data_IF_889135744115
#
_entry.id   IF_889135744115
#
_cell.length_a   1.000
_cell.length_b   1.000
_cell.length_c   1.000
_cell.angle_alpha   90.00
_cell.angle_beta   90.00
_cell.angle_gamma   90.00
#
_symmetry.space_group_name_H-M   'P 1'
#
loop_
_entity.id
_entity.type
_entity.pdbx_description
1 polymer ?
#
# COMPACT_ATOMS: atom_id res chain seq x y z
N UNK A 1 36.25 13.92 -25.54
CA UNK A 1 34.85 13.72 -24.86
C UNK A 1 35.27 13.98 -23.91
N UNK A 2 35.08 15.24 -23.24
CA UNK A 2 35.00 15.85 -21.84
C UNK A 2 34.97 15.47 -21.04
N UNK A 3 35.49 14.94 -19.32
CA UNK A 3 35.27 14.68 -18.52
C UNK A 3 33.75 14.85 -17.66
N UNK A 4 33.52 16.16 -18.16
CA UNK A 4 32.37 16.80 -17.53
C UNK A 4 31.07 15.95 -18.34
N UNK A 5 31.28 15.79 -19.63
CA UNK A 5 29.84 15.37 -20.32
C UNK A 5 29.67 13.63 -19.69
N UNK A 6 30.81 13.22 -19.14
CA UNK A 6 30.24 11.76 -19.03
C UNK A 6 30.15 11.71 -17.60
N UNK A 7 30.06 12.89 -16.46
CA UNK A 7 29.43 13.09 -15.64
C UNK A 7 27.51 13.59 -15.69
N UNK A 8 27.58 14.45 -16.54
CA UNK A 8 26.29 14.40 -16.99
C UNK A 8 25.44 13.45 -17.46
N UNK A 9 26.02 12.58 -18.74
CA UNK A 9 25.31 11.65 -18.66
C UNK A 9 25.02 10.36 -17.68
N UNK A 10 26.28 10.34 -17.05
CA UNK A 10 26.18 9.33 -15.42
C UNK A 10 24.60 10.09 -14.73
N UNK A 11 24.77 11.13 -14.49
CA UNK A 11 23.55 11.42 -13.76
C UNK A 11 22.06 12.07 -14.40
N UNK A 12 22.50 11.64 -15.43
CA UNK A 12 21.04 11.51 -16.65
C UNK A 12 20.62 10.26 -16.09
N UNK A 13 21.64 9.10 -16.39
CA UNK A 13 21.43 7.94 -16.37
C UNK A 13 20.70 7.22 -15.19
N UNK A 14 21.32 7.76 -13.73
CA UNK A 14 20.97 7.38 -12.56
C UNK A 14 19.04 8.17 -12.27
N UNK A 15 18.90 9.21 -12.84
CA UNK A 15 17.39 9.62 -13.09
C UNK A 15 16.58 8.80 -14.16
N UNK A 16 16.94 8.12 -14.71
CA UNK A 16 15.70 6.77 -15.52
C UNK A 16 16.01 5.80 -14.85
N UNK A 17 16.59 5.15 -13.67
CA UNK A 17 16.63 4.25 -13.07
C UNK A 17 15.41 4.13 -12.11
N UNK A 18 14.52 5.24 -11.79
CA UNK A 18 13.29 5.31 -11.31
C UNK A 18 11.76 4.78 -12.18
N UNK A 19 12.06 3.46 -12.45
CA UNK A 19 10.99 2.69 -13.14
C UNK A 19 10.00 3.60 -12.29
N UNK A 20 8.73 3.54 -12.77
CA UNK A 20 7.61 4.04 -12.05
C UNK A 20 7.04 2.64 -11.48
N UNK A 21 7.43 2.56 -10.28
CA UNK A 21 7.02 1.49 -9.17
C UNK A 21 5.31 1.47 -8.95
N UNK A 22 4.52 0.71 -9.20
CA UNK A 22 2.99 0.29 -9.23
C UNK A 22 2.63 0.88 -8.01
N UNK A 23 1.62 1.35 -7.55
CA UNK A 23 0.73 2.27 -6.53
C UNK A 23 -0.60 1.83 -7.00
N UNK A 24 -1.36 1.44 -5.40
CA UNK A 24 -2.77 1.40 -5.92
C UNK A 24 -3.53 2.95 -5.54
N UNK A 25 -3.14 3.56 -6.62
CA UNK A 25 -3.97 5.06 -6.86
C UNK A 25 -5.77 4.68 -7.27
N UNK A 26 -6.77 5.23 -6.69
CA UNK A 26 -8.24 5.08 -6.84
C UNK A 26 -8.78 5.53 -7.51
N UNK A 27 -9.66 6.03 -7.75
CA UNK A 27 -10.41 6.95 -8.41
C UNK A 27 -11.00 7.66 -7.60
N UNK A 28 -10.82 9.07 -7.56
CA UNK A 28 -10.80 10.23 -6.21
C UNK A 28 -12.20 10.75 -6.06
N UNK A 29 -13.30 10.38 -7.12
CA UNK A 29 -14.64 11.23 -7.43
C UNK A 29 -14.35 12.30 -7.80
N UNK A 30 -13.25 13.16 -8.32
CA UNK A 30 -13.05 14.63 -8.83
C UNK A 30 -12.41 14.33 -10.12
N UNK A 31 -12.41 13.12 -10.98
CA UNK A 31 -11.97 12.89 -12.33
C UNK A 31 -10.70 12.29 -12.61
N UNK A 32 -9.87 12.00 -10.93
CA UNK A 32 -8.40 11.78 -11.40
C UNK A 32 -8.20 10.44 -10.15
N UNK A 33 -7.28 10.01 -9.87
CA UNK A 33 -6.95 9.00 -9.14
C UNK A 33 -5.43 9.35 -8.13
N UNK A 34 -5.86 8.83 -6.97
CA UNK A 34 -5.14 9.13 -5.92
C UNK A 34 -5.00 8.12 -4.67
N UNK A 35 -3.90 8.50 -4.32
CA UNK A 35 -3.40 7.47 -3.27
C UNK A 35 -4.76 7.47 -2.25
N UNK A 36 -5.71 6.15 -1.43
CA UNK A 36 -6.54 6.37 -0.27
C UNK A 36 -7.76 6.57 -1.23
N UNK A 37 -8.10 6.88 -2.19
CA UNK A 37 -8.94 7.44 -3.20
C UNK A 37 -9.51 8.99 -2.91
N UNK A 38 -8.42 9.37 -2.50
CA UNK A 38 -7.97 10.93 -2.63
C UNK A 38 -8.28 11.59 -0.97
N UNK A 39 -8.15 10.60 0.24
CA UNK A 39 -8.62 10.81 1.61
C UNK A 39 -7.30 11.17 1.79
N UNK A 40 -7.39 12.36 2.85
CA UNK A 40 -5.87 12.55 3.38
C UNK A 40 -5.43 11.52 4.28
N UNK A 41 -4.17 11.22 4.15
CA UNK A 41 -3.14 9.99 4.45
C UNK A 41 -3.18 10.44 6.33
N UNK A 42 -3.42 11.47 6.40
CA UNK A 42 -2.56 12.03 8.12
C UNK A 42 -4.14 12.10 9.02
N UNK A 43 -5.22 11.84 7.88
CA UNK A 43 -6.71 11.91 9.18
C UNK A 43 -6.95 10.62 9.51
N UNK A 44 -6.20 9.57 8.76
CA UNK A 44 -6.66 7.82 9.83
C UNK A 44 -5.60 7.96 10.77
N UNK A 45 -4.50 8.91 11.20
CA UNK A 45 -4.16 8.78 12.71
C UNK A 45 -4.59 9.65 13.28
N UNK A 46 -5.42 11.05 13.07
CA UNK A 46 -5.47 11.76 13.99
C UNK A 46 -6.81 11.96 14.60
N UNK A 47 -8.09 11.27 13.54
CA UNK A 47 -9.26 11.74 13.62
C UNK A 47 -10.33 10.30 13.89
N UNK A 48 -11.27 10.46 14.32
CA UNK A 48 -12.13 9.07 14.69
C UNK A 48 -12.46 8.52 12.89
N UNK A 49 -12.04 8.96 11.63
CA UNK A 49 -12.92 8.58 10.65
C UNK A 49 -11.52 9.26 9.41
N UNK A 50 -11.25 8.50 8.36
CA UNK A 50 -10.58 9.43 7.20
C UNK A 50 -11.29 10.82 6.72
N UNK A 51 -10.89 11.73 6.33
CA UNK A 51 -11.45 13.25 5.73
C UNK A 51 -11.05 13.25 4.30
N UNK A 52 -11.79 13.42 3.59
CA UNK A 52 -11.55 13.77 2.07
C UNK A 52 -10.56 14.85 2.05
N UNK A 53 -9.58 14.86 1.15
CA UNK A 53 -8.32 15.64 0.76
C UNK A 53 -9.36 16.64 -0.22
N UNK A 54 -8.57 17.79 0.01
CA UNK A 54 -8.73 18.64 -1.58
C UNK A 54 -7.68 18.61 -2.82
N UNK A 55 -8.65 17.91 -3.92
CA UNK A 55 -7.46 18.09 -5.54
C UNK A 55 -6.44 19.35 -5.34
N UNK A 56 -6.95 20.51 -4.58
CA UNK A 56 -5.43 21.58 -4.73
C UNK A 56 -4.62 21.13 -4.11
N UNK A 57 -4.71 20.78 -2.89
CA UNK A 57 -3.85 20.56 -1.79
C UNK A 57 -3.19 18.99 -1.96
N UNK A 58 -1.88 18.72 -2.80
CA UNK A 58 -1.23 17.54 -3.19
C UNK A 58 -0.02 17.56 -2.99
N UNK A 59 0.78 15.98 -2.73
CA UNK A 59 1.90 15.82 -2.82
C UNK A 59 2.31 14.30 -3.73
N UNK A 60 3.17 14.12 -3.78
CA UNK A 60 3.86 13.22 -4.41
C UNK A 60 5.44 12.44 -3.59
N UNK A 61 5.04 11.63 -3.32
CA UNK A 61 5.86 10.90 -2.75
C UNK A 61 6.01 9.25 -3.24
N UNK A 62 6.76 8.72 -3.28
CA UNK A 62 7.04 6.84 -3.92
C UNK A 62 6.07 6.47 -4.80
N UNK A 63 5.75 7.37 -5.95
CA UNK A 63 5.35 7.38 -6.88
C UNK A 63 3.66 7.50 -7.03
N UNK A 64 3.37 7.73 -5.94
CA UNK A 64 1.95 7.91 -5.30
C UNK A 64 1.62 9.30 -5.37
N UNK A 65 0.46 10.01 -5.60
CA UNK A 65 -0.05 11.12 -5.23
C UNK A 65 -1.24 10.88 -3.95
N UNK A 66 -0.82 12.23 -3.68
CA UNK A 66 -1.79 11.93 -2.00
C UNK A 66 -2.86 13.50 -2.37
N UNK A 67 -3.55 13.76 -1.52
CA UNK A 67 -4.37 14.74 -1.15
C UNK A 67 -4.42 15.40 0.44
N UNK A 68 -4.72 16.48 0.59
CA UNK A 68 -4.79 16.95 2.14
C UNK A 68 -5.63 17.76 2.31
N UNK A 69 -6.38 17.35 3.19
CA UNK A 69 -7.80 18.40 3.67
C UNK A 69 -7.08 20.15 4.23
N UNK A 70 -6.01 19.88 4.68
CA UNK A 70 -5.37 21.38 4.82
C UNK A 70 -3.77 21.12 4.08
N UNK A 71 -3.18 22.52 4.33
CA UNK A 71 -1.85 22.82 3.92
C UNK A 71 -0.97 22.04 5.18
N UNK A 72 -1.55 22.22 6.51
CA UNK A 72 -0.65 21.72 7.84
C UNK A 72 -0.69 20.12 8.08
N UNK A 73 -1.97 18.85 7.33
CA UNK A 73 -1.66 17.94 6.81
C UNK A 73 -0.05 17.71 5.83
N UNK A 74 -0.92 18.29 5.10
CA UNK A 74 0.04 18.23 3.66
C UNK A 74 1.73 18.22 4.26
N UNK A 75 1.70 19.67 5.33
CA UNK A 75 3.42 19.58 5.85
C UNK A 75 3.67 18.54 6.34
N UNK A 76 2.81 18.03 7.71
CA UNK A 76 2.99 16.97 8.85
C UNK A 76 3.07 15.90 7.71
N UNK A 77 2.61 15.41 6.51
CA UNK A 77 3.40 14.34 6.04
C UNK A 77 4.74 14.78 5.10
N UNK A 78 4.75 15.85 4.42
CA UNK A 78 6.49 15.86 4.07
C UNK A 78 7.21 15.95 4.89
N UNK A 79 7.28 16.18 5.99
CA UNK A 79 8.19 15.66 6.94
C UNK A 79 8.14 14.65 7.78
N UNK A 80 7.36 13.49 7.40
CA UNK A 80 7.67 12.33 7.79
C UNK A 80 6.13 11.18 7.02
N UNK A 81 6.87 11.39 5.73
CA UNK A 81 5.67 10.67 4.53
C UNK A 81 5.71 9.20 4.84
N UNK A 82 6.60 8.05 5.03
CA UNK A 82 6.47 7.12 5.73
C UNK A 82 5.75 6.72 6.58
N UNK A 83 5.45 7.39 7.70
CA UNK A 83 4.46 7.42 9.13
C UNK A 83 3.09 7.67 8.56
N UNK A 84 2.81 8.24 7.72
CA UNK A 84 1.38 8.60 7.07
C UNK A 84 1.09 7.68 5.50
N UNK A 85 2.11 7.38 5.06
CA UNK A 85 1.37 6.72 3.29
C UNK A 85 1.13 5.48 4.02
N UNK A 86 -0.18 4.85 3.02
CA UNK A 86 -0.42 3.08 3.57
C UNK A 86 0.93 1.98 3.07
N UNK A 87 0.50 1.45 4.07
CA UNK A 87 2.06 0.37 3.97
C UNK A 87 1.33 -0.51 2.30
N UNK A 88 2.78 -1.11 1.72
CA UNK A 88 2.50 -1.96 0.78
C UNK A 88 2.00 -1.10 -0.63
N UNK A 89 2.23 0.49 -0.67
CA UNK A 89 1.75 1.44 -1.88
C UNK A 89 0.18 0.77 -1.77
N UNK A 90 -0.35 1.58 -0.47
CA UNK A 90 -2.02 1.32 -0.62
C UNK A 90 -2.47 -0.41 -1.15
N UNK A 91 -1.55 -1.01 -1.49
CA UNK A 91 -2.79 -2.46 -1.87
C UNK A 91 -3.06 -3.33 -0.84
N UNK A 92 -4.13 -4.11 -1.17
CA UNK A 92 -4.31 -4.66 0.23
C UNK A 92 -3.27 -5.68 1.01
N UNK A 93 -3.25 -5.10 2.48
CA UNK A 93 -2.27 -5.73 3.56
C UNK A 93 -2.94 -7.56 3.52
N UNK A 94 -3.99 -7.89 3.07
CA UNK A 94 -3.86 -9.62 3.35
C UNK A 94 -3.59 -10.02 1.58
N UNK A 95 -3.16 -9.34 0.77
CA UNK A 95 -2.49 -10.11 -0.49
C UNK A 95 -0.88 -9.94 -0.01
N UNK A 96 -0.30 -9.35 0.79
CA UNK A 96 1.38 -9.12 0.38
C UNK A 96 1.56 -10.17 1.37
N UNK A 97 1.39 -10.87 2.23
CA UNK A 97 2.19 -11.87 2.94
C UNK A 97 1.62 -13.04 1.91
N UNK A 98 1.31 -13.24 0.55
CA UNK A 98 1.24 -13.78 -0.30
C UNK A 98 2.02 -13.60 -1.72
N UNK A 99 2.66 -12.14 -1.52
CA UNK A 99 3.32 -11.49 -2.54
C UNK A 99 2.17 -11.30 -3.42
N UNK A 100 0.95 -10.60 -3.22
CA UNK A 100 0.17 -10.85 -3.85
C UNK A 100 -0.61 -9.40 -3.74
N UNK A 101 -0.27 -8.17 -4.85
CA UNK A 101 -0.95 -6.77 -5.20
C UNK A 101 -2.57 -7.12 -5.35
N UNK A 102 -2.96 -7.17 -4.56
CA UNK A 102 -4.50 -6.77 -4.46
C UNK A 102 -4.82 -5.87 -4.40
N UNK A 103 -5.67 -4.46 -5.13
CA UNK A 103 -6.47 -3.97 -4.59
C UNK A 103 -7.01 -3.64 -3.37
N UNK A 104 -6.10 -2.50 -2.38
CA UNK A 104 -6.69 -2.20 -1.52
C UNK A 104 -8.23 -0.79 -1.28
N UNK A 105 -8.78 -0.91 -0.32
CA UNK A 105 -9.74 0.29 -0.39
C UNK A 105 -9.40 1.21 0.52
N UNK A 106 -10.02 2.57 0.27
CA UNK A 106 -9.63 3.48 1.45
C UNK A 106 -10.82 3.46 2.91
N UNK A 107 -11.90 2.33 2.57
CA UNK A 107 -12.87 2.38 4.16
C UNK A 107 -12.13 1.36 5.05
N UNK A 108 -11.62 0.46 4.68
CA UNK A 108 -11.45 -0.71 5.72
C UNK A 108 -10.08 -0.78 5.55
N UNK A 109 -9.52 -0.02 6.84
CA UNK A 109 -8.02 0.08 7.18
C UNK A 109 -7.83 -0.44 8.75
N UNK A 110 -6.32 -0.48 9.36
CA UNK A 110 -6.42 -0.64 10.58
C UNK A 110 -4.56 0.53 10.39
N UNK A 111 -4.72 0.76 12.23
CA UNK A 111 -3.56 1.28 12.43
C UNK A 111 -2.48 -0.10 13.15
N UNK A 112 -1.54 -0.19 13.16
CA UNK A 112 -0.32 -1.29 13.98
C UNK A 112 0.67 -0.92 13.94
N UNK A 113 1.01 -0.11 15.56
CA UNK A 113 2.56 0.34 15.12
C UNK A 113 2.79 1.44 14.67
N UNK A 114 1.45 2.37 14.81
CA UNK A 114 1.76 3.75 13.64
C UNK A 114 1.74 3.59 12.27
N UNK A 115 1.51 2.57 11.71
CA UNK A 115 1.69 2.26 10.29
C UNK A 115 0.27 2.02 9.65
N UNK A 116 -0.07 2.40 8.78
CA UNK A 116 -1.92 2.21 7.72
C UNK A 116 -1.58 1.21 7.29
N UNK A 117 -2.35 0.40 7.46
CA UNK A 117 -2.83 -0.75 6.54
C UNK A 117 -3.91 -1.05 6.26
N UNK A 118 -3.92 -1.13 4.72
CA UNK A 118 -5.46 -0.95 4.24
C UNK A 118 -6.14 -2.24 3.53
N UNK A 119 -7.28 -2.39 3.04
CA UNK A 119 -7.88 -3.90 2.89
C UNK A 119 -8.72 -3.52 2.20
N UNK A 120 -9.30 -4.69 1.04
CA UNK A 120 -10.04 -4.67 0.36
C UNK A 120 -11.35 -4.82 0.84
N UNK A 121 -11.93 -4.60 1.95
CA UNK A 121 -12.92 -5.34 2.50
C UNK A 121 -12.84 -5.75 3.95
N UNK A 122 -13.98 -5.76 4.33
CA UNK A 122 -14.04 -6.37 6.30
C UNK A 122 -13.37 -7.55 6.23
N UNK A 123 -13.24 -8.37 5.26
CA UNK A 123 -13.57 -10.23 5.39
C UNK A 123 -12.01 -9.92 5.05
N UNK A 124 -11.50 -9.34 4.39
CA UNK A 124 -9.83 -9.21 4.28
C UNK A 124 -8.93 -8.69 5.13
N UNK A 125 -9.77 -7.97 6.10
CA UNK A 125 -9.23 -7.26 7.15
C UNK A 125 -9.27 -8.55 8.63
N UNK A 126 -10.65 -8.79 8.50
CA UNK A 126 -10.85 -10.40 9.64
C UNK A 126 -10.06 -11.36 9.42
N UNK A 127 -9.73 -11.87 8.21
CA UNK A 127 -8.47 -12.53 7.98
C UNK A 127 -7.08 -12.92 8.60
N UNK A 128 -6.58 -11.12 7.68
CA UNK A 128 -5.71 -10.77 8.48
C UNK A 128 -4.88 -10.56 9.46
N UNK A 129 -6.26 -10.07 10.34
CA UNK A 129 -5.91 -10.62 12.34
C UNK A 129 -6.19 -11.66 12.97
N UNK A 130 -5.69 -12.20 11.70
CA UNK A 130 -6.22 -13.85 12.58
C UNK A 130 -4.32 -13.88 13.21
N UNK A 131 -3.21 -13.84 12.29
CA UNK A 131 -2.38 -14.25 12.49
C UNK A 131 -1.06 -12.54 11.96
N UNK A 132 -1.76 -11.62 12.84
CA UNK A 132 -1.23 -10.42 12.27
C UNK A 132 -0.02 -9.75 12.22
N UNK A 133 0.71 -10.57 13.27
CA UNK A 133 2.39 -10.09 13.72
C UNK A 133 2.67 -10.72 12.21
N UNK A 134 2.54 -12.07 11.99
CA UNK A 134 2.99 -12.71 10.97
C UNK A 134 3.10 -12.56 9.92
N UNK A 135 1.60 -11.60 9.40
CA UNK A 135 1.26 -11.36 8.22
C UNK A 135 1.88 -10.18 7.90
N UNK A 136 2.55 -9.21 8.50
CA UNK A 136 3.34 -8.01 8.93
C UNK A 136 4.49 -8.34 8.17
N UNK A 137 5.00 -9.51 9.27
CA UNK A 137 6.37 -9.96 8.88
C UNK A 137 6.53 -10.15 7.75
N UNK A 138 5.78 -11.11 6.89
CA UNK A 138 5.83 -11.79 5.80
C UNK A 138 5.67 -10.71 4.43
N UNK A 139 4.52 -9.53 4.77
CA UNK A 139 4.36 -8.75 4.01
C UNK A 139 5.53 -7.64 3.82
N UNK A 140 5.70 -7.32 4.70
CA UNK A 140 7.12 -6.66 4.81
C UNK A 140 8.63 -7.08 3.90
N UNK A 141 8.62 -8.32 4.73
CA UNK A 141 9.82 -9.20 3.66
C UNK A 141 9.39 -9.25 2.07
N UNK A 142 8.32 -9.33 1.67
CA UNK A 142 7.81 -9.87 -0.17
C UNK A 142 7.66 -8.10 -0.76
N UNK A 143 7.73 -7.24 0.58
CA UNK A 143 7.32 -6.01 0.28
C UNK A 143 8.79 -5.46 -0.44
N UNK A 144 9.47 -5.62 0.49
CA UNK A 144 11.43 -5.02 0.25
C UNK A 144 11.79 -6.07 -0.99
N UNK A 145 11.89 -7.51 -1.16
CA UNK A 145 12.47 -8.19 -2.15
C UNK A 145 11.53 -8.18 -3.28
N UNK A 146 10.33 -8.36 -3.72
CA UNK A 146 10.20 -7.91 -5.44
C UNK A 146 8.74 -7.23 -5.36
N UNK A 147 7.95 -6.69 -4.20
CA UNK A 147 6.96 -6.11 -4.85
C UNK A 147 6.91 -4.37 -5.19
N UNK A 148 7.69 -4.26 -4.37
CA UNK A 148 8.07 -2.53 -4.34
C UNK A 148 8.15 -2.06 -5.73
N UNK A 149 9.07 -2.83 -5.99
CA UNK A 149 9.57 -1.96 -7.26
C UNK A 149 8.81 -2.76 -8.30
N UNK A 150 7.92 -3.49 -8.42
CA UNK A 150 7.38 -3.70 -9.83
C UNK A 150 6.67 -3.26 -10.36
N UNK A 151 6.93 -2.92 -11.73
CA UNK A 151 6.24 -1.94 -12.80
C UNK A 151 4.62 -2.35 -13.15
N UNK A 152 4.34 -3.57 -13.04
CA UNK A 152 2.98 -4.07 -13.25
C UNK A 152 2.47 -5.46 -11.91
N UNK A 153 1.55 -4.33 -11.28
CA UNK A 153 1.02 -5.49 -10.38
C UNK A 153 0.61 -6.36 -10.24
N UNK A 154 -0.54 -6.07 -11.86
CA UNK A 154 -1.45 -7.46 -12.60
C UNK A 154 -0.34 -8.21 -12.59
N UNK A 155 0.86 -8.57 -13.62
CA UNK A 155 1.71 -9.60 -13.72
C UNK A 155 2.54 -9.91 -13.30
N UNK A 156 3.02 -9.47 -11.93
CA UNK A 156 3.55 -9.65 -10.52
C UNK A 156 2.53 -10.76 -9.67
N UNK A 157 0.91 -9.87 -10.02
CA UNK A 157 -0.04 -11.32 -8.54
C UNK A 157 -0.22 -11.99 -9.43
N UNK A 158 -0.70 -11.92 -11.19
CA UNK A 158 -0.74 -13.04 -11.79
C UNK A 158 0.17 -13.79 -11.63
N UNK A 159 1.58 -13.93 -11.85
CA UNK A 159 2.90 -14.94 -11.95
C UNK A 159 2.46 -15.92 -10.37
N UNK A 160 2.06 -14.65 -9.06
CA UNK A 160 2.16 -15.79 -7.54
C UNK A 160 0.70 -15.77 -7.49
N UNK A 161 -0.34 -15.71 -8.00
CA UNK A 161 -1.45 -17.19 -8.20
C UNK A 161 -1.27 -18.31 -8.74
N UNK A 162 -0.41 -18.32 -10.08
CA UNK A 162 0.24 -19.28 -10.44
C UNK A 162 1.12 -20.20 -9.86
N UNK A 163 2.03 -19.67 -9.46
CA UNK A 163 3.46 -20.08 -8.47
C UNK A 163 3.10 -19.65 -7.02
N UNK A 164 2.51 -20.27 -6.55
CA UNK A 164 1.94 -19.97 -5.02
C UNK A 164 2.88 -19.82 -4.08
N UNK A 165 3.41 -18.97 -3.18
CA UNK A 165 4.01 -19.44 -1.78
C UNK A 165 4.17 -20.67 -1.43
N UNK A 166 4.52 -21.14 -0.41
CA UNK A 166 4.09 -22.34 0.24
C UNK A 166 3.40 -22.55 0.79
N UNK A 167 3.03 -21.36 1.97
CA UNK A 167 2.14 -21.34 2.46
C UNK A 167 0.69 -20.09 2.37
N UNK A 168 0.80 -20.16 1.08
CA UNK A 168 -0.11 -19.62 0.65
C UNK A 168 -2.30 -20.43 0.87
N UNK A 169 -2.79 -19.30 1.02
CA UNK A 169 -4.28 -19.59 1.45
C UNK A 169 -4.95 -18.72 0.29
N UNK A 170 -6.21 -19.65 -0.15
CA UNK A 170 -7.06 -19.05 -0.67
C UNK A 170 -7.80 -17.88 0.28
N UNK A 171 -9.04 -17.54 -0.21
CA UNK A 171 -10.63 -17.11 0.80
C UNK A 171 -10.78 -17.98 1.32
N UNK A 172 -11.60 -19.15 0.54
CA UNK A 172 -12.03 -20.12 1.48
C UNK A 172 -11.19 -20.63 2.56
N UNK A 173 -10.28 -21.06 2.08
CA UNK A 173 -9.29 -21.53 2.99
C UNK A 173 -9.03 -20.76 4.21
N UNK A 174 -8.71 -19.34 4.31
CA UNK A 174 -8.81 -18.35 5.56
C UNK A 174 -10.36 -18.27 6.21
N UNK A 175 -11.75 -17.92 5.50
CA UNK A 175 -12.67 -18.45 5.93
C UNK A 175 -13.01 -19.29 7.24
N UNK A 176 -12.40 -20.84 6.05
CA UNK A 176 -12.80 -22.00 7.12
C UNK A 176 -11.99 -21.89 8.24
N UNK A 177 -10.51 -21.12 8.50
CA UNK A 177 -10.01 -21.69 9.48
C UNK A 177 -10.72 -20.18 10.37
N UNK A 178 -11.42 -18.77 9.93
CA UNK A 178 -11.56 -18.11 11.00
C UNK A 178 -13.00 -18.56 11.43
N UNK A 179 -13.64 -19.12 11.02
CA UNK A 179 -15.23 -20.18 11.43
C UNK A 179 -14.34 -21.29 12.75
N UNK A 180 -13.59 -22.26 11.91
CA UNK A 180 -12.90 -23.56 12.95
C UNK A 180 -12.25 -21.87 14.04
N UNK A 181 -11.75 -21.36 14.24
CA UNK A 181 -10.99 -20.21 15.48
C UNK A 181 -11.79 -19.26 16.02
N UNK A 182 -13.49 -19.52 15.79
CA UNK A 182 -14.68 -18.89 16.36
C UNK A 182 -15.17 -20.15 17.09
N UNK A 183 -15.25 -20.91 16.79
CA UNK A 183 -15.90 -22.09 17.32
C UNK A 183 -15.24 -22.49 18.36
N UNK A 184 -13.85 -22.66 18.55
CA UNK A 184 -12.89 -22.97 19.88
C UNK A 184 -12.82 -21.68 20.73
N UNK A 185 -13.91 -20.59 20.82
CA UNK A 185 -13.84 -19.41 22.17
C UNK A 185 -15.49 -19.59 22.32
N UNK A 186 -16.67 -20.34 21.85
CA UNK A 186 -17.37 -20.77 22.40
C UNK A 186 -17.42 -21.74 23.03
#
# INVERSE_FOLDING_TARGET
MNRWLKFVLASALLALANGCASRNMLSDGAGGKAMLAGNDPVSYHTGPSPIKGDPKITAEWDGGTYRFASTDNRELFNKAPEKYAPQYGGYCANGAPYSILLGGGASTYKIVDGRLFVFSGPDSRKYWEMDEKKNIELGDGYWKSEMRNTSSAFFHSYWRIFFRVPHYKTGKDLETEWLARQSKKT
#
